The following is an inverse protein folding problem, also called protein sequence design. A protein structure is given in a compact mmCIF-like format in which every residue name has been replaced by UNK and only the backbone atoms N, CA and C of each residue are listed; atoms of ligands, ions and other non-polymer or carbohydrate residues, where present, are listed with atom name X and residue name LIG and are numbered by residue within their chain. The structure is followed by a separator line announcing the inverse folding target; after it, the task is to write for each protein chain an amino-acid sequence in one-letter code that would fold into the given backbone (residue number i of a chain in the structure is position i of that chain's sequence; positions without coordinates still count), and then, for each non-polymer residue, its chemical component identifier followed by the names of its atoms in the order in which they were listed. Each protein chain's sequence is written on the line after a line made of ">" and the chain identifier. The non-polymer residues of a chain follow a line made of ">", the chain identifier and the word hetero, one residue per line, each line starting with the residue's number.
data_IF_694463270283
#
_entry.id   IF_694463270283
#
_cell.length_a   1.000
_cell.length_b   1.000
_cell.length_c   1.000
_cell.angle_alpha   90.00
_cell.angle_beta   90.00
_cell.angle_gamma   90.00
#
_symmetry.space_group_name_H-M   'P 1'
#
loop_
_entity.id
_entity.type
_entity.pdbx_description
1 polymer ?
#
# COMPACT_ATOMS: atom_id res chain seq x y z
N UNK A 1 -4.86 -7.52 31.07
CA UNK A 1 -5.84 -7.15 29.68
C UNK A 1 -4.56 -6.64 28.87
N UNK A 2 -4.49 -7.45 27.68
CA UNK A 2 -4.06 -7.20 26.59
C UNK A 2 -4.69 -6.13 25.45
N UNK A 3 -3.91 -5.24 25.21
CA UNK A 3 -4.27 -4.75 23.71
C UNK A 3 -3.87 -5.07 22.43
N UNK A 4 -5.13 -5.42 21.66
CA UNK A 4 -4.48 -5.89 20.45
C UNK A 4 -4.41 -5.17 19.19
N UNK A 5 -3.60 -4.44 18.46
CA UNK A 5 -3.74 -3.67 17.76
C UNK A 5 -4.31 -3.90 16.36
N UNK A 6 -4.82 -3.08 15.65
CA UNK A 6 -5.12 -2.81 14.72
C UNK A 6 -4.13 -3.45 14.03
N UNK A 7 -5.09 -4.47 12.99
CA UNK A 7 -4.09 -5.28 11.97
C UNK A 7 -5.33 -5.87 10.25
N UNK A 8 -4.08 -5.98 9.24
CA UNK A 8 -4.92 -6.49 8.22
C UNK A 8 -5.23 -8.22 8.09
N UNK A 9 -6.70 -7.93 8.40
CA UNK A 9 -7.28 -9.35 8.26
C UNK A 9 -7.51 -10.27 7.17
N UNK A 10 -7.83 -9.17 5.94
CA UNK A 10 -7.77 -9.64 4.39
C UNK A 10 -7.69 -8.57 3.45
N UNK A 11 -7.19 -8.76 2.30
CA UNK A 11 -7.28 -7.86 1.60
C UNK A 11 -8.23 -8.54 -0.24
N UNK A 12 -8.02 -7.26 -1.01
CA UNK A 12 -8.42 -7.75 -2.50
C UNK A 12 -8.63 -6.59 -2.81
N UNK A 13 -8.50 -6.64 -4.13
CA UNK A 13 -8.37 -6.06 -4.85
C UNK A 13 -9.48 -5.90 -5.91
N UNK A 14 -9.88 -4.73 -6.31
CA UNK A 14 -11.20 -4.16 -7.09
C UNK A 14 -10.90 -4.92 -8.38
N UNK A 15 -12.29 -4.86 -8.91
CA UNK A 15 -12.73 -5.59 -10.37
C UNK A 15 -12.05 -5.21 -11.41
N UNK A 16 -11.24 -3.83 -11.55
CA UNK A 16 -10.49 -2.64 -12.47
C UNK A 16 -8.94 -2.61 -11.68
N UNK A 17 -9.03 -3.35 -10.54
CA UNK A 17 -7.42 -3.07 -10.19
C UNK A 17 -6.76 -2.40 -10.19
N UNK A 18 -7.49 -0.86 -9.78
CA UNK A 18 -7.20 0.36 -9.20
C UNK A 18 -7.43 0.60 -7.87
N UNK A 19 -8.08 -0.46 -7.23
CA UNK A 19 -7.70 -0.36 -5.65
C UNK A 19 -7.42 -1.55 -4.93
N UNK A 20 -6.84 -1.34 -3.40
CA UNK A 20 -6.99 -2.52 -2.84
C UNK A 20 -7.96 -2.00 -1.89
N UNK A 21 -8.65 -2.90 -1.11
CA UNK A 21 -9.47 -2.88 -0.09
C UNK A 21 -9.08 -3.92 0.97
N UNK A 22 -8.30 -3.20 1.93
CA UNK A 22 -7.99 -3.58 3.27
C UNK A 22 -9.14 -4.01 4.37
N UNK A 23 -9.42 -5.06 4.97
CA UNK A 23 -10.49 -5.34 5.52
C UNK A 23 -9.41 -5.29 7.30
N UNK A 24 -9.48 -4.60 8.29
CA UNK A 24 -8.89 -4.56 9.28
C UNK A 24 -10.27 -4.53 10.61
N UNK A 25 -9.74 -5.27 11.46
CA UNK A 25 -9.89 -5.90 12.73
C UNK A 25 -10.44 -4.89 13.43
N UNK A 26 -10.29 -4.00 13.34
CA UNK A 26 -11.32 -2.69 14.08
C UNK A 26 -11.33 -1.67 13.55
N UNK A 27 -11.37 -1.26 12.14
CA UNK A 27 -11.62 -0.23 11.13
C UNK A 27 -12.49 -0.55 10.51
N UNK A 28 -13.18 -1.63 10.14
CA UNK A 28 -13.79 -2.25 8.92
C UNK A 28 -12.79 -2.10 7.68
N UNK A 29 -13.66 -1.74 6.36
CA UNK A 29 -13.03 -1.87 4.87
C UNK A 29 -12.59 -0.26 4.76
N UNK A 30 -11.11 -0.58 4.29
CA UNK A 30 -10.27 0.51 3.51
C UNK A 30 -9.77 0.45 2.89
N UNK A 31 -10.45 1.50 1.99
CA UNK A 31 -9.75 1.19 0.29
C UNK A 31 -8.60 2.55 0.16
N UNK A 32 -7.22 1.65 -0.30
CA UNK A 32 -6.48 2.36 -0.81
C UNK A 32 -6.03 2.18 -2.54
N UNK A 33 -6.14 3.47 -3.26
CA UNK A 33 -6.05 3.43 -4.31
C UNK A 33 -4.75 2.79 -5.06
N UNK A 34 -4.43 2.33 -6.30
CA UNK A 34 -3.11 1.69 -6.69
C UNK A 34 -2.48 3.07 -6.97
N UNK A 35 -2.92 3.90 -7.46
CA UNK A 35 -1.70 5.40 -7.20
C UNK A 35 -1.27 5.69 -5.98
N UNK A 36 -2.03 5.43 -5.03
CA UNK A 36 -1.81 6.16 -3.83
C UNK A 36 -0.77 5.06 -3.11
N UNK A 37 -0.57 3.79 -3.35
CA UNK A 37 0.50 2.55 -3.13
C UNK A 37 1.59 3.03 -3.65
N UNK A 38 1.37 3.28 -5.33
CA UNK A 38 2.36 3.28 -6.19
C UNK A 38 3.87 4.59 -5.17
N UNK A 39 2.87 5.76 -5.19
CA UNK A 39 3.06 6.65 -4.98
C UNK A 39 3.82 6.76 -3.08
N UNK A 40 3.29 5.56 -2.80
CA UNK A 40 3.98 5.41 -1.68
C UNK A 40 4.70 4.12 -0.79
N UNK A 41 5.84 3.70 -2.24
CA UNK A 41 5.94 2.55 -2.22
C UNK A 41 7.70 3.15 -1.55
N UNK A 42 8.13 3.26 -0.67
CA UNK A 42 9.50 2.66 0.34
C UNK A 42 10.23 1.88 -0.36
N UNK A 43 10.32 1.42 -1.63
CA UNK A 43 11.41 0.30 -2.02
C UNK A 43 12.97 1.46 -1.98
N UNK A 44 14.18 0.45 -2.28
CA UNK A 44 15.28 1.36 -2.33
C UNK A 44 15.38 2.34 -3.47
N UNK A 45 14.52 2.15 -4.81
CA UNK A 45 14.82 2.46 -6.03
C UNK A 45 13.93 3.38 -6.05
N UNK A 46 12.79 3.74 -5.40
CA UNK A 46 11.93 4.73 -5.13
C UNK A 46 12.19 5.57 -4.08
N UNK A 47 12.85 5.63 -2.87
CA UNK A 47 13.15 6.09 -1.96
C UNK A 47 14.84 7.01 -2.70
N UNK A 48 15.32 6.54 -3.79
CA UNK A 48 16.77 7.15 -4.05
C UNK A 48 16.09 8.20 -5.45
N UNK A 49 14.75 7.52 -6.27
CA UNK A 49 14.21 8.53 -7.18
C UNK A 49 13.49 10.14 -6.35
N UNK A 50 13.16 9.58 -4.91
CA UNK A 50 12.44 10.70 -4.48
C UNK A 50 13.84 11.65 -3.76
N UNK A 51 14.92 11.30 -2.89
CA UNK A 51 15.99 11.80 -2.61
C UNK A 51 16.86 12.95 -4.18
N UNK A 52 16.59 12.23 -5.27
CA UNK A 52 17.00 12.89 -6.56
C UNK A 52 16.12 14.33 -6.82
N UNK A 53 14.85 14.12 -6.39
CA UNK A 53 14.11 14.70 -6.92
C UNK A 53 13.40 14.20 -8.09
N UNK A 54 13.72 12.93 -8.44
CA UNK A 54 12.81 12.08 -9.97
C UNK A 54 11.81 11.63 -9.29
N UNK A 55 11.39 11.52 -8.46
CA UNK A 55 10.47 10.57 -8.13
C UNK A 55 8.71 11.14 -9.32
N UNK A 56 7.87 10.93 -9.61
CA UNK A 56 7.16 11.43 -10.05
C UNK A 56 5.73 11.86 -9.18
N UNK A 57 5.30 12.82 -9.48
CA UNK A 57 3.63 13.47 -8.19
C UNK A 57 2.80 12.71 -8.31
N UNK A 58 2.26 11.96 -9.67
CA UNK A 58 1.28 11.39 -10.13
C UNK A 58 1.51 9.98 -10.81
N UNK A 59 0.76 9.27 -10.74
CA UNK A 59 0.62 7.30 -11.74
C UNK A 59 -0.51 7.59 -12.42
N UNK A 60 -0.80 8.03 -13.25
CA UNK A 60 -2.59 7.89 -13.55
C UNK A 60 -2.51 6.70 -14.37
N UNK A 61 -3.71 6.19 -14.17
CA UNK A 61 -3.96 4.84 -14.79
C UNK A 61 -3.26 3.64 -14.45
N UNK A 62 -2.34 3.74 -13.01
CA UNK A 62 -1.79 2.39 -12.14
C UNK A 62 -2.70 1.68 -12.24
N UNK A 63 -2.27 0.52 -11.77
CA UNK A 63 -3.20 -1.01 -11.88
C UNK A 63 -2.18 -1.36 -10.87
N UNK A 64 -3.10 -2.44 -10.14
CA UNK A 64 -2.43 -3.79 -9.29
C UNK A 64 -2.43 -4.94 -9.97
N UNK A 65 -1.30 -5.42 -10.70
CA UNK A 65 -1.21 -7.05 -11.22
C UNK A 65 -0.98 -8.01 -10.53
N UNK A 66 -0.61 -7.70 -9.33
CA UNK A 66 0.11 -8.71 -8.60
C UNK A 66 0.07 -8.59 -7.27
N UNK A 67 -0.62 -9.28 -6.25
CA UNK A 67 -0.01 -9.39 -4.74
C UNK A 67 0.61 -10.77 -3.95
N UNK A 68 1.67 -10.30 -3.29
CA UNK A 68 2.19 -11.39 -2.83
C UNK A 68 1.86 -11.64 -1.17
N UNK A 69 1.37 -12.05 -0.60
CA UNK A 69 1.14 -12.36 0.69
C UNK A 69 2.37 -12.44 1.57
N UNK A 70 2.86 -11.81 2.28
CA UNK A 70 4.54 -11.94 2.67
C UNK A 70 4.80 -12.62 4.63
N UNK A 71 2.88 -12.50 5.11
CA UNK A 71 2.83 -12.71 6.44
C UNK A 71 2.85 -11.55 7.14
N UNK A 72 3.69 -10.71 6.94
CA UNK A 72 4.23 -9.46 7.63
C UNK A 72 3.71 -8.01 7.25
N UNK A 73 3.17 -8.18 5.90
CA UNK A 73 2.96 -7.40 4.54
C UNK A 73 2.62 -7.66 3.09
N UNK A 74 2.47 -7.03 2.82
CA UNK A 74 2.24 -7.72 0.92
C UNK A 74 2.98 -7.03 -0.19
N UNK A 75 3.77 -8.18 -0.97
CA UNK A 75 4.46 -7.00 -1.86
C UNK A 75 3.41 -7.24 -3.31
N UNK A 76 3.39 -5.59 -3.58
CA UNK A 76 2.22 -5.28 -4.28
C UNK A 76 3.62 -5.03 -6.04
N UNK A 77 3.15 -5.66 -7.19
CA UNK A 77 3.36 -5.13 -8.18
C UNK A 77 2.57 -4.08 -9.06
N UNK A 78 2.44 -3.54 -9.80
CA UNK A 78 1.74 -2.48 -10.80
C UNK A 78 2.19 -2.57 -11.88
N UNK A 79 1.40 -2.44 -13.06
CA UNK A 79 1.33 -2.35 -14.40
C UNK A 79 2.16 -1.27 -15.05
N UNK A 80 3.35 -0.36 -14.44
CA UNK A 80 4.29 -0.18 -14.69
C UNK A 80 5.75 -0.30 -14.75
N UNK A 81 5.21 -2.01 -14.44
CA UNK A 81 6.53 -3.23 -13.97
C UNK A 81 6.93 -2.69 -12.83
N UNK A 82 6.80 -1.95 -11.89
CA UNK A 82 7.07 -1.85 -10.36
C UNK A 82 7.00 -2.86 -9.82
N UNK A 83 7.61 -4.17 -9.16
CA UNK A 83 7.29 -5.25 -8.25
C UNK A 83 8.27 -5.14 -7.06
N UNK A 84 8.40 -3.94 -6.95
CA UNK A 84 9.96 -4.31 -5.72
C UNK A 84 8.91 -3.55 -4.42
N UNK A 85 7.93 -3.34 -4.48
CA UNK A 85 7.30 -2.25 -3.22
C UNK A 85 7.18 -3.22 -2.00
N UNK A 86 7.38 -3.51 -1.05
CA UNK A 86 6.98 -4.28 0.04
C UNK A 86 5.94 -2.86 1.17
N UNK A 87 4.67 -3.45 1.36
CA UNK A 87 4.09 -2.60 2.47
C UNK A 87 3.55 -3.41 4.17
N UNK A 88 4.21 -3.26 4.94
CA UNK A 88 3.69 -3.81 5.88
C UNK A 88 2.34 -3.56 6.05
N UNK A 89 1.79 -4.48 7.13
CA UNK A 89 0.53 -4.45 7.93
C UNK A 89 0.06 -3.33 8.39
N UNK A 90 1.46 -3.04 8.92
CA UNK A 90 1.29 -1.40 9.29
C UNK A 90 1.02 -0.10 9.04
N UNK A 91 1.89 -0.33 7.91
CA UNK A 91 2.42 0.89 7.08
C UNK A 91 0.90 0.93 6.19
N UNK A 92 0.55 -0.61 5.63
CA UNK A 92 -1.15 -0.17 4.92
C UNK A 92 -2.02 0.78 5.68
N UNK A 93 -2.07 0.32 6.82
CA UNK A 93 -3.46 0.66 8.41
C UNK A 93 -3.31 2.06 8.06
N UNK A 94 -1.88 2.64 8.19
CA UNK A 94 -1.29 4.03 7.97
C UNK A 94 -1.75 4.91 7.16
N UNK A 95 -1.49 4.19 5.95
CA UNK A 95 -1.88 4.94 4.15
C UNK A 95 -3.48 4.80 4.16
N UNK A 96 -4.24 3.76 5.23
CA UNK A 96 -5.82 3.61 4.38
C UNK A 96 -6.50 4.53 5.53
N UNK A 97 -5.97 4.74 6.40
CA UNK A 97 -6.60 5.27 7.58
C UNK A 97 -6.46 7.01 7.65
N UNK A 98 -5.81 7.61 6.47
CA UNK A 98 -5.84 8.94 5.95
C UNK A 98 -5.43 9.48 6.89
N UNK A 99 -4.81 9.54 7.90
CA UNK A 99 -4.47 10.21 9.07
C UNK A 99 -2.92 10.02 9.20
N UNK A 100 -2.66 11.20 8.78
CA UNK A 100 -0.63 11.64 9.22
C UNK A 100 -0.50 10.68 10.81
N UNK A 101 -0.23 9.47 10.79
CA UNK A 101 0.32 9.93 12.05
C UNK A 101 1.23 10.43 12.55
N UNK A 102 1.36 11.30 12.45
CA UNK A 102 2.14 12.13 13.12
C UNK A 102 3.26 11.61 13.24
N UNK A 103 3.62 11.81 12.97
CA UNK A 103 4.69 12.05 13.92
C UNK A 103 5.10 12.87 13.38
#
# INVERSE_FOLDING_TARGET
>A
MTLVAPTVADYEASADLATLRVRTTQHGDLDLSAEKLRLSCKCAHCTRARFDGRFPERFPGIAITEIGDLGYGLNISFSDGHNRGIYPKPYLLSLAGGKPTQP
#
